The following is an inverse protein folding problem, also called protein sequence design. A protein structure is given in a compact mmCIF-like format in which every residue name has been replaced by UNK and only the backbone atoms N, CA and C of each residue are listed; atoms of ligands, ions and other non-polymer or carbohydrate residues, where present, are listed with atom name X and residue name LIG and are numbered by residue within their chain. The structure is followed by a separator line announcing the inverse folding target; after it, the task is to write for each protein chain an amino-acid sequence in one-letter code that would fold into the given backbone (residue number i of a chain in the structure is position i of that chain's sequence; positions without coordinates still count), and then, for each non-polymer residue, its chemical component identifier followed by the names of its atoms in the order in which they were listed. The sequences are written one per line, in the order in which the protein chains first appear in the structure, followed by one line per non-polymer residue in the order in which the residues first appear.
data_IF_284940148744
#
_entry.id   IF_284940148744
#
_cell.length_a   1.000
_cell.length_b   1.000
_cell.length_c   1.000
_cell.angle_alpha   90.00
_cell.angle_beta   90.00
_cell.angle_gamma   90.00
#
_symmetry.space_group_name_H-M   'P 1'
#
loop_
_entity.id
_entity.type
_entity.pdbx_description
1 polymer ?
#
# COMPACT_ATOMS: atom_id res chain seq x y z
N UNK A 1 -70.35 28.23 17.57
CA UNK A 1 -69.29 28.89 17.38
C UNK A 1 -68.18 28.16 17.51
N UNK A 2 -67.08 28.76 16.76
CA UNK A 2 -65.60 27.80 16.90
C UNK A 2 -64.56 28.04 17.68
N UNK A 3 -64.52 27.51 18.62
CA UNK A 3 -62.62 27.92 19.18
C UNK A 3 -61.57 26.80 18.43
N UNK A 4 -60.93 27.51 17.68
CA UNK A 4 -59.67 26.75 17.26
C UNK A 4 -58.80 27.40 18.32
N UNK A 5 -57.53 26.29 18.58
CA UNK A 5 -56.46 26.06 19.22
C UNK A 5 -55.75 24.57 19.93
N UNK A 6 -54.57 24.30 19.86
CA UNK A 6 -53.44 24.36 19.13
C UNK A 6 -52.65 23.37 18.75
N UNK A 7 -52.15 23.09 17.69
CA UNK A 7 -51.29 21.65 17.72
C UNK A 7 -49.89 21.78 18.31
N UNK A 8 -49.95 20.60 19.19
CA UNK A 8 -48.73 20.67 20.01
C UNK A 8 -47.70 20.37 18.92
N UNK A 9 -47.18 21.42 18.74
CA UNK A 9 -45.14 21.23 18.11
C UNK A 9 -44.46 20.26 18.76
N UNK A 10 -44.56 18.99 18.18
CA UNK A 10 -43.30 18.43 18.75
C UNK A 10 -41.84 18.86 18.62
N UNK A 11 -41.49 19.47 19.64
CA UNK A 11 -39.81 20.07 19.88
C UNK A 11 -39.03 19.31 18.98
N UNK A 12 -38.43 18.80 18.02
CA UNK A 12 -37.39 18.79 17.00
C UNK A 12 -36.17 19.27 17.96
N UNK A 13 -35.52 18.26 18.21
CA UNK A 13 -34.32 18.40 18.96
C UNK A 13 -33.23 18.97 17.60
N UNK A 14 -32.48 19.71 17.92
CA UNK A 14 -31.78 20.41 17.07
C UNK A 14 -30.51 18.88 16.64
N UNK A 15 -30.63 18.27 15.33
CA UNK A 15 -29.55 17.28 15.11
C UNK A 15 -28.20 17.62 15.16
N UNK A 16 -27.67 16.93 15.89
CA UNK A 16 -26.28 17.11 16.09
C UNK A 16 -25.90 17.65 14.73
N UNK A 17 -25.40 19.28 14.62
CA UNK A 17 -24.67 19.64 13.41
C UNK A 17 -23.40 18.49 12.91
N UNK A 18 -23.37 18.56 11.60
CA UNK A 18 -22.54 17.83 11.04
C UNK A 18 -21.32 18.56 11.09
N UNK A 19 -20.67 18.24 12.30
CA UNK A 19 -18.93 19.63 12.38
C UNK A 19 -17.91 18.45 11.03
N UNK A 20 -17.82 18.22 10.31
CA UNK A 20 -17.70 17.61 9.27
C UNK A 20 -16.08 18.21 9.02
N UNK A 21 -16.87 19.72 8.87
CA UNK A 21 -15.11 20.58 8.85
C UNK A 21 -14.77 21.22 9.54
N UNK A 22 -15.04 20.78 10.83
CA UNK A 22 -14.18 21.60 12.23
C UNK A 22 -12.97 20.31 12.01
N UNK A 23 -13.21 19.48 11.98
CA UNK A 23 -12.55 17.84 12.35
C UNK A 23 -11.46 17.66 11.22
N UNK A 24 -11.57 18.48 10.18
CA UNK A 24 -10.43 18.35 9.24
C UNK A 24 -9.50 19.34 9.09
N UNK A 25 -10.03 20.20 9.98
CA UNK A 25 -8.70 21.61 9.80
C UNK A 25 -7.53 21.44 11.17
N UNK A 26 -8.01 20.49 11.57
CA UNK A 26 -6.88 20.23 12.72
C UNK A 26 -5.70 19.51 11.65
N UNK A 27 -5.64 19.20 10.50
CA UNK A 27 -4.79 18.44 9.43
C UNK A 27 -4.04 19.64 9.42
N UNK A 28 -4.76 20.45 9.17
CA UNK A 28 -3.38 21.94 8.59
C UNK A 28 -2.64 22.73 10.19
N UNK A 29 -2.64 22.31 11.35
CA UNK A 29 -2.79 23.10 12.28
C UNK A 29 -0.95 23.20 12.81
N UNK A 30 -0.62 24.13 12.74
CA UNK A 30 0.76 25.04 12.92
C UNK A 30 1.42 23.57 13.91
N UNK A 31 0.84 23.04 14.68
CA UNK A 31 1.24 22.28 15.93
C UNK A 31 1.18 20.51 15.37
N UNK A 32 2.28 20.34 15.37
CA UNK A 32 2.28 18.84 15.06
C UNK A 32 1.46 17.55 15.59
N UNK A 33 1.48 17.77 16.73
CA UNK A 33 0.83 17.04 17.67
C UNK A 33 -0.84 17.00 17.81
N UNK A 34 -1.21 17.92 16.87
CA UNK A 34 -2.94 18.43 16.28
C UNK A 34 -2.66 17.82 15.23
N UNK A 35 -2.17 17.78 14.27
CA UNK A 35 -1.92 17.28 12.95
C UNK A 35 -2.26 15.79 13.02
N UNK A 36 -1.05 15.19 14.01
CA UNK A 36 -1.19 13.93 14.64
C UNK A 36 -2.50 12.49 14.93
N UNK A 37 -2.66 13.79 16.18
CA UNK A 37 -4.40 13.23 16.79
C UNK A 37 -5.14 13.46 15.48
N UNK A 38 -5.06 14.67 14.71
CA UNK A 38 -6.30 15.08 13.96
C UNK A 38 -6.36 13.71 12.89
N UNK A 39 -5.43 13.46 11.93
CA UNK A 39 -5.12 11.76 11.46
C UNK A 39 -5.30 10.89 12.04
N UNK A 40 -5.13 10.40 12.62
CA UNK A 40 -5.94 9.20 13.90
C UNK A 40 -7.02 9.06 14.06
N UNK A 41 -7.18 10.44 14.52
CA UNK A 41 -9.35 10.76 14.44
C UNK A 41 -9.78 10.36 13.45
N UNK A 42 -9.19 10.31 12.13
CA UNK A 42 -10.04 10.60 11.03
C UNK A 42 -9.75 9.23 10.03
N UNK A 43 -8.77 7.58 11.08
CA UNK A 43 -8.73 6.66 10.22
C UNK A 43 -10.04 6.16 9.97
N UNK A 44 -10.02 5.19 8.82
CA UNK A 44 -11.59 4.28 8.37
C UNK A 44 -12.52 5.67 7.70
N UNK A 45 -12.19 6.88 7.76
CA UNK A 45 -13.06 8.02 7.43
C UNK A 45 -12.98 8.14 5.75
N UNK A 46 -13.73 7.46 5.17
CA UNK A 46 -13.69 7.12 3.27
C UNK A 46 -13.92 8.60 2.78
N UNK A 47 -14.87 9.60 3.71
CA UNK A 47 -14.96 10.45 3.60
C UNK A 47 -13.69 11.55 3.55
N UNK A 48 -12.97 11.41 4.31
CA UNK A 48 -11.95 12.02 4.60
C UNK A 48 -10.44 11.99 4.07
N UNK A 49 -10.61 10.93 2.75
CA UNK A 49 -9.40 10.44 1.85
C UNK A 49 -9.03 12.03 0.95
N UNK A 50 -9.89 13.11 0.58
CA UNK A 50 -9.17 14.02 0.11
C UNK A 50 -8.41 15.26 1.17
N UNK A 51 -8.99 15.12 1.98
CA UNK A 51 -8.40 15.80 2.97
C UNK A 51 -7.05 14.94 3.80
N UNK A 52 -7.06 13.62 3.95
CA UNK A 52 -5.54 13.14 4.01
C UNK A 52 -4.29 13.27 3.39
N UNK A 53 -5.00 13.03 1.93
CA UNK A 53 -4.18 13.26 0.90
C UNK A 53 -3.60 14.61 0.80
N UNK A 54 -4.66 15.75 0.91
CA UNK A 54 -3.92 16.97 0.89
C UNK A 54 -2.95 17.43 1.71
N UNK A 55 -3.24 16.54 2.85
CA UNK A 55 -2.26 16.98 4.42
C UNK A 55 -1.05 16.30 3.92
N UNK A 56 -0.74 14.66 3.66
CA UNK A 56 0.18 14.09 3.49
C UNK A 56 1.18 14.66 2.69
N UNK A 57 0.71 15.61 1.23
CA UNK A 57 1.46 16.03 0.46
C UNK A 57 2.45 17.09 0.91
N UNK A 58 1.99 17.84 1.92
CA UNK A 58 2.70 19.04 2.68
C UNK A 58 3.27 18.66 3.53
N UNK A 59 3.18 17.48 4.41
CA UNK A 59 3.70 17.27 5.88
C UNK A 59 4.98 17.05 5.97
N UNK A 60 5.79 17.64 6.89
CA UNK A 60 7.31 17.75 6.80
C UNK A 60 7.65 16.40 7.84
N UNK A 61 6.92 16.43 9.52
CA UNK A 61 6.90 15.42 9.95
C UNK A 61 6.91 13.73 9.85
N UNK A 62 7.66 12.87 9.77
CA UNK A 62 7.96 11.54 9.95
C UNK A 62 6.87 11.01 10.66
N UNK A 63 6.57 11.07 11.94
CA UNK A 63 5.45 11.04 12.97
C UNK A 63 3.85 11.14 12.42
N UNK A 64 4.06 12.17 11.88
CA UNK A 64 2.57 12.67 11.65
C UNK A 64 1.95 12.32 9.93
N UNK A 65 3.26 11.88 8.96
CA UNK A 65 3.03 11.36 7.60
C UNK A 65 2.55 9.90 7.86
N UNK A 66 3.24 9.18 8.71
CA UNK A 66 3.18 7.54 9.43
C UNK A 66 1.50 7.50 9.75
N UNK A 67 1.18 8.29 10.54
CA UNK A 67 -0.19 8.39 11.16
C UNK A 67 -1.24 8.66 10.14
N UNK A 68 -1.06 9.93 8.82
CA UNK A 68 -1.50 9.83 7.88
C UNK A 68 -1.51 8.42 7.10
N UNK A 69 -0.80 7.94 6.45
CA UNK A 69 -0.66 6.86 5.89
C UNK A 69 -1.84 5.63 6.58
N UNK A 70 -1.44 5.30 8.16
CA UNK A 70 -2.02 4.65 8.99
C UNK A 70 -3.54 5.28 8.92
N UNK A 71 -4.18 6.31 8.85
CA UNK A 71 -5.70 6.41 8.49
C UNK A 71 -5.67 5.68 7.00
N UNK A 72 -5.31 6.30 5.98
CA UNK A 72 -5.49 6.16 4.53
C UNK A 72 -5.66 4.08 4.99
N UNK A 73 -4.54 3.56 5.10
CA UNK A 73 -4.48 2.05 5.06
C UNK A 73 -5.65 1.55 5.90
N UNK A 74 -6.30 2.26 6.78
CA UNK A 74 -7.35 1.81 7.82
C UNK A 74 -8.44 2.14 6.94
N UNK A 75 -8.74 3.05 5.92
CA UNK A 75 -10.01 3.30 5.05
C UNK A 75 -9.79 2.09 3.75
N UNK A 76 -9.04 1.89 3.21
CA UNK A 76 -8.75 0.55 2.88
C UNK A 76 -9.36 0.52 1.62
N UNK A 77 -9.41 1.32 0.61
CA UNK A 77 -10.05 1.34 -0.09
C UNK A 77 -9.23 1.90 -1.95
N UNK A 78 -9.82 1.76 -2.76
CA UNK A 78 -9.08 2.18 -4.07
C UNK A 78 -8.69 3.87 -4.34
N UNK A 79 -9.24 5.06 -3.33
CA UNK A 79 -8.85 6.22 -3.12
C UNK A 79 -7.58 6.28 -2.54
N UNK A 80 -7.85 5.59 -1.15
CA UNK A 80 -6.50 5.92 -0.56
C UNK A 80 -5.14 4.98 -0.89
N UNK A 81 -5.80 4.07 -1.82
CA UNK A 81 -4.06 3.14 -2.41
C UNK A 81 -3.54 4.28 -3.54
N UNK A 82 -4.57 4.69 -4.02
CA UNK A 82 -3.74 5.72 -5.29
C UNK A 82 -3.27 7.22 -4.69
N UNK A 83 -3.72 7.61 -3.03
CA UNK A 83 -3.13 8.30 -2.49
C UNK A 83 -1.85 8.21 -2.15
N UNK A 84 -1.49 6.89 -2.04
CA UNK A 84 -0.21 6.43 -1.29
C UNK A 84 0.56 5.86 -2.31
N UNK A 85 0.49 5.21 -3.37
CA UNK A 85 1.41 5.09 -4.22
C UNK A 85 2.32 5.37 -5.20
N UNK A 86 1.89 6.98 -5.15
CA UNK A 86 2.83 8.13 -5.66
C UNK A 86 4.20 8.14 -4.77
N UNK A 87 4.38 7.37 -3.31
CA UNK A 87 5.26 8.23 -2.68
C UNK A 87 5.74 6.36 -2.81
N UNK A 88 5.96 5.45 -3.28
CA UNK A 88 6.90 4.51 -3.86
C UNK A 88 7.97 5.01 -4.36
N UNK A 89 8.02 6.02 -5.09
CA UNK A 89 9.40 6.95 -5.47
C UNK A 89 9.65 8.10 -5.16
N UNK A 90 8.97 8.19 -3.86
CA UNK A 90 9.80 9.63 -3.11
C UNK A 90 11.17 9.33 -2.82
N UNK A 91 11.73 10.50 -3.24
CA UNK A 91 13.13 10.42 -3.08
C UNK A 91 13.60 10.38 -1.06
N UNK A 92 12.61 10.48 -0.51
CA UNK A 92 12.95 10.37 1.08
C UNK A 92 12.57 9.04 1.49
N UNK A 93 14.09 8.14 2.21
CA UNK A 93 13.45 6.90 1.86
C UNK A 93 12.36 6.11 3.29
N UNK A 94 12.48 7.38 3.87
CA UNK A 94 11.38 6.86 5.37
C UNK A 94 9.61 6.90 4.80
N UNK A 95 9.44 7.94 3.88
CA UNK A 95 8.33 8.24 3.13
C UNK A 95 8.29 7.14 2.39
N UNK A 96 9.35 6.38 1.47
CA UNK A 96 9.16 5.18 0.84
C UNK A 96 8.61 3.75 1.39
N UNK A 97 9.51 4.15 2.88
CA UNK A 97 9.07 2.74 3.78
C UNK A 97 8.05 2.71 4.07
N UNK A 98 7.45 4.09 4.68
CA UNK A 98 5.64 4.33 5.23
C UNK A 98 4.94 3.64 4.12
N UNK A 99 5.29 4.19 2.89
CA UNK A 99 4.17 3.73 2.01
C UNK A 99 4.24 2.55 1.72
N UNK A 100 5.63 1.43 1.32
CA UNK A 100 5.23 -0.01 1.34
C UNK A 100 4.60 -0.56 2.36
N UNK A 101 4.89 -0.21 3.76
CA UNK A 101 4.12 -0.63 5.10
C UNK A 101 2.75 -0.26 5.11
N UNK A 102 2.28 0.85 4.77
CA UNK A 102 0.80 1.09 4.95
C UNK A 102 -0.42 -0.16 3.87
N UNK A 103 0.90 0.20 2.62
CA UNK A 103 -0.16 -0.68 1.22
C UNK A 103 0.23 -2.23 1.20
N UNK A 104 1.30 -2.62 1.92
CA UNK A 104 1.31 -4.10 2.70
C UNK A 104 0.50 -4.53 3.57
N UNK A 105 -0.07 -3.31 4.20
CA UNK A 105 -1.42 -4.08 5.26
C UNK A 105 -2.78 -3.57 4.82
N UNK A 106 -3.26 -3.69 3.03
CA UNK A 106 -4.27 -3.93 2.71
C UNK A 106 -3.92 -4.30 1.15
N UNK A 107 -3.38 -5.82 1.18
CA UNK A 107 -3.17 -6.71 0.00
C UNK A 107 -4.23 -6.53 -1.34
N UNK A 108 -5.60 -6.66 -0.80
CA UNK A 108 -6.41 -7.31 -1.76
C UNK A 108 -7.00 -5.53 -2.44
N UNK A 109 -6.91 -4.42 -1.33
CA UNK A 109 -6.75 -3.06 -1.99
C UNK A 109 -5.73 -2.65 -3.36
N UNK A 110 -4.80 -3.68 -3.23
CA UNK A 110 -3.65 -3.29 -4.23
C UNK A 110 -3.30 -4.08 -5.81
N UNK A 111 -3.70 -5.31 -4.84
CA UNK A 111 -4.05 -5.98 -6.10
C UNK A 111 -4.08 -5.71 -7.29
N UNK A 112 -5.16 -4.73 -7.66
CA UNK A 112 -5.59 -4.11 -9.11
C UNK A 112 -4.43 -3.28 -9.41
N UNK A 113 -3.89 -3.00 -9.12
CA UNK A 113 -2.95 -2.02 -9.08
C UNK A 113 -1.33 -2.66 -9.36
N UNK A 114 -1.39 -3.95 -9.19
CA UNK A 114 0.24 -4.17 -9.12
C UNK A 114 0.64 -4.78 -10.68
N UNK A 115 0.00 -5.00 -12.08
CA UNK A 115 0.69 -4.95 -13.08
C UNK A 115 1.26 -3.67 -13.89
N UNK A 116 0.38 -2.49 -12.96
CA UNK A 116 0.72 -0.79 -13.12
C UNK A 116 2.11 -1.06 -12.70
N UNK A 117 2.76 -1.15 -11.22
CA UNK A 117 3.43 -1.16 -10.66
C UNK A 117 4.41 -1.76 -11.00
N UNK A 118 4.51 -2.95 -12.15
CA UNK A 118 5.51 -4.17 -12.40
C UNK A 118 5.53 -3.33 -13.92
N UNK A 119 5.09 -2.67 -14.11
CA UNK A 119 5.57 -2.03 -15.51
C UNK A 119 5.83 -0.37 -15.58
N UNK A 120 6.19 0.13 -14.21
CA UNK A 120 6.78 0.96 -14.21
C UNK A 120 8.35 1.46 -14.23
N UNK A 121 8.31 2.70 -14.80
CA UNK A 121 9.69 2.32 -15.62
C UNK A 121 11.04 2.80 -14.85
N UNK A 122 10.75 3.17 -13.91
CA UNK A 122 11.41 3.31 -12.40
C UNK A 122 11.73 1.57 -11.71
N UNK A 123 13.22 1.19 -12.18
CA UNK A 123 13.37 -0.21 -11.31
C UNK A 123 13.15 -0.15 -9.92
N UNK A 124 13.03 0.86 -8.99
CA UNK A 124 13.33 1.16 -7.72
C UNK A 124 11.77 1.39 -7.13
N UNK A 125 10.65 1.48 -7.84
CA UNK A 125 9.31 1.01 -8.02
C UNK A 125 9.17 -0.58 -8.40
N UNK A 126 9.22 -0.55 -8.97
CA UNK A 126 9.16 -2.32 -9.46
C UNK A 126 9.86 -2.78 -8.27
N UNK A 127 11.46 -2.83 -7.61
CA UNK A 127 11.45 -3.62 -6.59
C UNK A 127 10.78 -3.56 -5.45
N UNK A 128 10.14 -2.61 -5.15
CA UNK A 128 9.52 -1.97 -4.11
C UNK A 128 7.60 -2.46 -4.20
N UNK A 129 7.73 -2.61 -5.64
CA UNK A 129 6.41 -3.48 -6.11
C UNK A 129 6.59 -4.80 -5.75
N UNK A 130 7.71 -5.74 -5.26
CA UNK A 130 7.85 -7.00 -5.30
C UNK A 130 7.60 -7.34 -3.48
N UNK A 131 7.83 -6.23 -2.90
CA UNK A 131 7.54 -6.40 -1.03
C UNK A 131 5.89 -6.50 -0.97
N UNK A 132 5.23 -5.48 -2.61
CA UNK A 132 4.02 -5.42 -1.66
C UNK A 132 2.99 -6.95 -2.24
N UNK A 133 3.47 -7.73 -3.39
CA UNK A 133 2.65 -8.95 -3.48
C UNK A 133 2.98 -10.05 -1.97
N UNK A 134 4.07 -9.82 -1.07
CA UNK A 134 4.72 -10.84 0.08
C UNK A 134 3.36 -11.19 0.92
N UNK A 135 2.58 -10.45 1.30
CA UNK A 135 1.00 -10.32 1.87
C UNK A 135 0.28 -10.51 1.06
N UNK A 136 0.44 -10.95 -0.21
CA UNK A 136 -0.58 -11.55 -1.00
C UNK A 136 -0.86 -12.66 -0.33
N UNK A 137 -2.60 -13.25 -1.19
CA UNK A 137 -2.33 -15.05 -1.51
C UNK A 137 -1.21 -15.80 -2.42
N UNK A 138 -0.71 -16.71 -1.53
CA UNK A 138 0.37 -17.17 -2.06
C UNK A 138 0.13 -17.76 -3.77
N UNK A 139 -0.39 -18.34 -4.18
CA UNK A 139 -0.97 -18.78 -5.58
C UNK A 139 -0.94 -17.52 -6.25
N UNK A 140 -1.65 -16.10 -5.82
CA UNK A 140 -1.66 -14.82 -6.30
C UNK A 140 0.15 -14.16 -6.48
N UNK A 141 0.46 -14.24 -5.50
CA UNK A 141 1.80 -13.89 -4.87
C UNK A 141 2.80 -14.50 -6.75
N UNK A 142 2.56 -15.63 -6.45
CA UNK A 142 3.56 -16.46 -7.33
C UNK A 142 3.12 -16.20 -8.54
N UNK A 143 1.75 -15.92 -9.05
CA UNK A 143 1.35 -15.99 -10.36
C UNK A 143 2.08 -14.64 -10.83
N UNK A 144 1.62 -13.49 -9.96
CA UNK A 144 2.36 -12.26 -10.33
C UNK A 144 3.98 -11.76 -10.19
N UNK A 145 4.54 -12.42 -9.49
CA UNK A 145 5.95 -12.22 -9.39
C UNK A 145 6.76 -13.22 -10.28
N UNK A 146 5.96 -14.34 -11.15
CA UNK A 146 5.95 -15.37 -12.25
C UNK A 146 6.07 -14.58 -13.41
N UNK A 147 4.92 -13.81 -13.64
CA UNK A 147 4.97 -13.16 -14.80
C UNK A 147 5.85 -11.73 -14.67
N UNK A 148 6.09 -11.22 -13.92
CA UNK A 148 7.17 -10.07 -13.51
C UNK A 148 8.66 -10.91 -14.21
N UNK A 149 8.91 -11.70 -13.44
CA UNK A 149 10.14 -12.53 -14.08
C UNK A 149 10.27 -12.49 -15.28
N UNK A 150 9.48 -13.43 -16.01
CA UNK A 150 9.47 -13.78 -17.40
C UNK A 150 9.80 -12.41 -18.02
N UNK A 151 9.21 -11.06 -17.79
CA UNK A 151 9.08 -10.26 -18.97
C UNK A 151 10.42 -9.11 -18.19
N UNK A 152 11.07 -9.19 -17.19
CA UNK A 152 12.04 -8.35 -16.66
C UNK A 152 13.38 -8.38 -17.33
N UNK A 153 14.06 -7.14 -17.61
CA UNK A 153 15.43 -7.43 -18.08
C UNK A 153 16.62 -6.77 -16.77
N UNK A 154 15.93 -6.02 -15.95
CA UNK A 154 16.79 -6.13 -14.77
C UNK A 154 16.99 -6.89 -13.48
N UNK A 155 18.27 -7.22 -13.33
CA UNK A 155 18.60 -8.40 -12.35
C UNK A 155 18.15 -8.34 -11.13
N UNK A 156 18.95 -6.81 -10.60
CA UNK A 156 17.67 -6.81 -8.83
C UNK A 156 16.43 -6.78 -9.36
N UNK A 157 15.57 -6.18 -9.92
CA UNK A 157 14.20 -6.46 -10.32
C UNK A 157 13.68 -8.34 -9.92
N UNK A 158 14.49 -9.00 -10.51
CA UNK A 158 14.32 -10.49 -10.96
C UNK A 158 14.88 -11.16 -9.46
N UNK A 159 15.53 -10.41 -8.85
CA UNK A 159 15.80 -10.76 -7.60
C UNK A 159 15.28 -10.18 -6.42
N UNK A 160 14.81 -9.56 -6.13
CA UNK A 160 13.77 -8.64 -5.10
C UNK A 160 12.54 -9.65 -5.31
N UNK A 161 11.76 -10.15 -6.80
CA UNK A 161 11.30 -11.14 -6.93
C UNK A 161 11.22 -12.59 -6.29
N UNK A 162 12.62 -12.75 -7.10
CA UNK A 162 12.74 -14.26 -6.27
C UNK A 162 13.25 -14.24 -4.43
N UNK A 163 13.59 -13.25 -4.21
CA UNK A 163 13.64 -13.08 -2.59
C UNK A 163 12.38 -13.00 -1.89
N UNK A 164 11.28 -12.83 -2.30
CA UNK A 164 9.19 -12.71 -1.93
C UNK A 164 9.13 -14.15 -2.37
N UNK A 165 9.06 -14.56 -3.82
CA UNK A 165 8.88 -16.10 -3.90
C UNK A 165 10.00 -17.06 -2.78
N UNK A 166 10.88 -17.05 -2.22
CA UNK A 166 11.44 -17.83 -1.53
C UNK A 166 10.74 -17.97 -0.13
N UNK A 167 10.11 -17.06 0.05
CA UNK A 167 8.70 -17.05 1.41
C UNK A 167 7.59 -17.31 0.92
N UNK A 168 7.24 -17.24 0.14
CA UNK A 168 5.88 -17.70 -0.41
C UNK A 168 5.30 -18.31 -1.94
N UNK A 169 6.53 -18.48 -2.00
CA UNK A 169 6.51 -19.08 -4.15
C UNK A 169 5.73 -20.64 -3.51
N UNK A 170 5.35 -20.54 -4.77
CA UNK A 170 4.49 -22.47 -4.73
C UNK A 170 5.91 -22.95 -5.76
N UNK A 171 5.46 -24.20 -5.88
CA UNK A 171 6.29 -25.35 -6.93
C UNK A 171 6.04 -24.84 -8.27
N UNK A 172 4.88 -24.09 -8.15
CA UNK A 172 4.50 -23.59 -10.41
C UNK A 172 5.63 -22.53 -10.38
N UNK A 173 6.55 -21.71 -9.40
CA UNK A 173 7.44 -20.94 -9.52
C UNK A 173 8.79 -21.32 -10.28
N UNK A 174 9.14 -22.43 -10.36
CA UNK A 174 10.50 -23.09 -10.31
C UNK A 174 10.66 -23.29 -11.98
N UNK A 175 10.15 -23.34 -12.31
CA UNK A 175 9.95 -23.62 -13.99
C UNK A 175 10.49 -22.20 -14.87
N UNK A 176 10.06 -20.88 -13.87
CA UNK A 176 9.75 -19.83 -14.27
C UNK A 176 11.41 -19.48 -13.63
N UNK A 177 11.80 -19.84 -12.65
CA UNK A 177 13.35 -19.40 -11.81
C UNK A 177 14.29 -20.29 -12.81
N UNK A 178 14.40 -21.19 -12.69
CA UNK A 178 15.28 -22.06 -14.00
C UNK A 178 15.45 -21.22 -15.01
N UNK A 179 14.25 -20.70 -15.88
CA UNK A 179 14.66 -20.28 -16.87
C UNK A 179 15.29 -18.38 -16.47
N UNK A 180 15.11 -18.09 -15.50
CA UNK A 180 15.21 -16.53 -14.87
C UNK A 180 17.51 -17.07 -14.91
N UNK A 181 17.72 -18.00 -14.22
CA UNK A 181 18.90 -18.24 -13.79
C UNK A 181 19.50 -18.42 -15.13
N UNK A 182 18.98 -19.04 -16.17
CA UNK A 182 19.44 -19.63 -17.76
C UNK A 182 19.69 -18.05 -18.39
N UNK A 183 19.08 -16.81 -18.41
CA UNK A 183 18.80 -15.80 -18.70
C UNK A 183 19.84 -14.70 -18.24
N UNK A 184 20.06 -14.93 -16.72
CA UNK A 184 21.07 -14.60 -16.25
C UNK A 184 22.49 -15.07 -15.68
N UNK A 185 22.79 -16.08 -16.61
CA UNK A 185 23.64 -16.89 -15.99
C UNK A 185 24.87 -16.35 -15.60
N UNK A 186 25.65 -15.24 -16.94
CA UNK A 186 26.38 -14.06 -16.34
C UNK A 186 26.41 -13.27 -14.84
N UNK A 187 25.76 -13.47 -14.11
CA UNK A 187 25.35 -12.30 -13.43
C UNK A 187 25.46 -13.19 -12.00
N UNK A 188 26.00 -13.70 -11.32
CA UNK A 188 26.28 -14.75 -10.67
C UNK A 188 25.65 -15.03 -9.51
N UNK A 189 24.77 -13.71 -9.12
CA UNK A 189 24.17 -13.62 -7.71
C UNK A 189 22.59 -14.30 -8.27
N UNK A 190 22.13 -14.40 -9.34
CA UNK A 190 20.93 -14.16 -9.93
C UNK A 190 20.94 -16.04 -9.79
N UNK A 191 21.62 -16.67 -10.65
CA UNK A 191 21.66 -18.14 -10.29
C UNK A 191 21.66 -18.87 -8.75
N UNK A 192 22.37 -18.03 -7.94
CA UNK A 192 22.51 -18.27 -6.58
C UNK A 192 21.46 -18.10 -5.97
N UNK A 193 20.68 -17.03 -5.78
CA UNK A 193 19.56 -16.74 -5.40
C UNK A 193 18.53 -17.88 -6.17
N UNK A 194 18.17 -17.74 -7.13
CA UNK A 194 16.97 -19.33 -7.67
C UNK A 194 17.17 -20.36 -7.17
N UNK A 195 19.19 -20.98 -6.85
CA UNK A 195 18.85 -22.16 -5.84
C UNK A 195 18.26 -22.22 -5.02
N UNK A 196 19.01 -21.08 -4.16
CA UNK A 196 18.45 -21.38 -2.81
C UNK A 196 16.60 -21.22 -2.92
N UNK A 197 16.28 -20.42 -4.00
CA UNK A 197 14.30 -20.24 -3.79
C UNK A 197 13.93 -21.52 -4.11
N UNK A 198 14.53 -22.16 -4.75
CA UNK A 198 14.19 -24.01 -5.47
C UNK A 198 14.26 -24.65 -4.39
N UNK A 199 15.22 -24.50 -3.58
CA UNK A 199 15.69 -25.55 -2.45
C UNK A 199 14.35 -25.74 -1.39
N UNK A 200 14.02 -24.07 -1.05
CA UNK A 200 13.24 -23.70 -0.16
C UNK A 200 11.74 -24.16 -0.68
N UNK A 201 11.21 -23.79 -2.20
CA UNK A 201 10.13 -24.21 -2.57
C UNK A 201 9.99 -25.28 -2.43
N UNK A 202 10.91 -26.71 -2.85
CA UNK A 202 11.11 -27.93 -3.18
C UNK A 202 10.81 -28.70 -1.80
N UNK A 203 10.81 -27.71 -0.73
CA UNK A 203 10.92 -28.78 0.21
C UNK A 203 12.26 -29.74 1.06
N UNK A 204 13.07 -29.15 0.44
CA UNK A 204 14.91 -29.34 -0.04
C UNK A 204 15.72 -28.66 1.37
N UNK A 205 15.44 -28.81 2.50
CA UNK A 205 16.41 -28.12 3.09
C UNK A 205 17.77 -28.65 3.10
N UNK A 206 18.80 -28.03 3.20
CA UNK A 206 19.87 -28.40 2.33
C UNK A 206 21.01 -27.84 4.10
#
# INVERSE_FOLDING_TARGET
MPLIKAGGKAADKPAKGDNSAGHLAGLTSAAADTRWSTARALAGRADAVPALAGALASEDSPRVREAIMTALMRVGNEASVKVMLPYLAADDAGLRAAAVEALQGIPEAVAPFMQALFADTDSDVRILATELARNMPEAEATRLLCALIENEQHPNVCAAAIDVLTEVGTKEAIPVLERCATRFAATPFVPFAVSVAIARISGTEA
#
